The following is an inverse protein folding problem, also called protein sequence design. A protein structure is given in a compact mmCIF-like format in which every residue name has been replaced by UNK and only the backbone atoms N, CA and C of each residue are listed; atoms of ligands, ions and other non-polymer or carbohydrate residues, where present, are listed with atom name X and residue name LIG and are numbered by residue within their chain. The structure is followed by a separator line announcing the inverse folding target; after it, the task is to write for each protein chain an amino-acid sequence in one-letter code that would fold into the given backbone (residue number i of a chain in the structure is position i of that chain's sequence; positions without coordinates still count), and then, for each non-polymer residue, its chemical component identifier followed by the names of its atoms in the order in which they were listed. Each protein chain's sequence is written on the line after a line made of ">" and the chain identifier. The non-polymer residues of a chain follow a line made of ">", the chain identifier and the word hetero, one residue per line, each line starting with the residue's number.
data_IF_541428639023
#
_entry.id   IF_541428639023
#
_cell.length_a   1.000
_cell.length_b   1.000
_cell.length_c   1.000
_cell.angle_alpha   90.00
_cell.angle_beta   90.00
_cell.angle_gamma   90.00
#
_symmetry.space_group_name_H-M   'P 1'
#
loop_
_entity.id
_entity.type
_entity.pdbx_description
1 polymer ?
#
# COMPACT_ATOMS: atom_id res chain seq x y z
N UNK A 1 14.91 -1.28 -11.27
CA UNK A 1 15.06 -0.07 -10.05
C UNK A 1 14.00 0.90 -11.34
N UNK A 2 14.93 1.33 -12.39
CA UNK A 2 14.69 2.33 -12.84
C UNK A 2 12.91 2.86 -12.92
N UNK A 3 12.16 1.65 -13.29
CA UNK A 3 10.37 1.26 -13.57
C UNK A 3 9.80 2.26 -11.84
N UNK A 4 10.32 1.59 -10.80
CA UNK A 4 9.80 2.03 -9.52
C UNK A 4 10.44 3.28 -9.22
N UNK A 5 11.45 4.18 -9.68
CA UNK A 5 11.85 5.28 -9.15
C UNK A 5 10.60 6.41 -10.32
N UNK A 6 10.71 6.07 -11.11
CA UNK A 6 9.19 6.99 -12.04
C UNK A 6 8.36 7.11 -11.58
N UNK A 7 7.70 5.55 -10.96
CA UNK A 7 6.51 5.23 -10.62
C UNK A 7 6.36 6.25 -9.24
N UNK A 8 7.21 6.14 -8.26
CA UNK A 8 7.51 6.62 -6.84
C UNK A 8 7.43 8.49 -7.21
N UNK A 9 8.11 9.43 -8.00
CA UNK A 9 8.11 10.15 -8.80
C UNK A 9 6.66 10.99 -9.23
N UNK A 10 5.92 9.74 -9.91
CA UNK A 10 4.42 10.23 -10.30
C UNK A 10 3.58 10.44 -9.14
N UNK A 11 3.96 9.28 -8.18
CA UNK A 11 2.65 9.40 -6.68
C UNK A 11 3.15 10.50 -6.31
N UNK A 12 4.63 10.79 -6.13
CA UNK A 12 4.63 12.38 -5.54
C UNK A 12 4.59 13.58 -6.50
N UNK A 13 4.45 13.27 -7.34
CA UNK A 13 3.25 14.76 -7.95
C UNK A 13 1.80 14.69 -8.30
N UNK A 14 1.80 13.71 -8.15
CA UNK A 14 -0.04 13.54 -7.09
C UNK A 14 -0.28 13.84 -6.27
N UNK A 15 0.27 13.78 -5.58
CA UNK A 15 0.26 13.73 -3.52
C UNK A 15 0.98 15.66 -3.74
N UNK A 16 1.22 15.86 -4.53
CA UNK A 16 2.04 17.78 -4.70
C UNK A 16 0.53 18.72 -4.60
N UNK A 17 -0.51 18.02 -5.28
CA UNK A 17 -2.02 18.20 -5.60
C UNK A 17 -2.27 18.74 -4.01
N UNK A 18 -3.10 19.70 -3.76
CA UNK A 18 -4.37 20.41 -2.95
C UNK A 18 -5.04 19.21 -2.38
N UNK A 19 -4.98 18.57 -1.04
CA UNK A 19 -5.18 17.65 -0.66
C UNK A 19 -6.54 18.45 0.52
N UNK A 20 -7.87 17.93 0.49
CA UNK A 20 -8.50 18.45 2.27
C UNK A 20 -8.20 18.09 3.23
N UNK A 21 -7.72 19.36 4.03
CA UNK A 21 -8.03 18.92 5.72
C UNK A 21 -9.24 18.78 6.36
N UNK A 22 -9.51 17.30 5.87
CA UNK A 22 -10.91 16.84 6.07
C UNK A 22 -10.54 14.94 6.48
N UNK A 23 -11.00 14.47 7.26
CA UNK A 23 -11.65 12.55 7.12
C UNK A 23 -10.94 12.22 6.22
N UNK A 24 -10.55 10.63 5.96
CA UNK A 24 -11.07 10.23 4.64
C UNK A 24 -9.73 8.66 4.51
N UNK A 25 -10.41 8.37 3.44
CA UNK A 25 -9.53 7.47 2.66
C UNK A 25 -9.41 7.31 0.88
N UNK A 26 -8.30 7.68 0.87
CA UNK A 26 -7.75 7.78 -0.80
C UNK A 26 -6.89 6.74 -1.14
N UNK A 27 -6.60 6.63 -2.63
CA UNK A 27 -5.62 5.80 -3.28
C UNK A 27 -5.28 7.00 -4.42
N UNK A 28 -3.51 6.95 -4.69
CA UNK A 28 -3.04 7.20 -5.88
C UNK A 28 -2.40 6.13 -6.17
N UNK A 29 -2.85 5.84 -7.58
CA UNK A 29 -2.24 4.88 -8.94
C UNK A 29 -1.59 5.07 -9.29
N UNK A 30 -0.54 4.55 -9.86
CA UNK A 30 0.05 4.91 -11.03
C UNK A 30 0.38 3.28 -11.40
N UNK A 31 0.59 3.23 -13.19
CA UNK A 31 0.65 2.36 -14.03
C UNK A 31 1.76 1.83 -13.74
N UNK A 32 2.27 0.53 -13.66
CA UNK A 32 4.06 0.19 -13.67
C UNK A 32 3.98 -0.91 -14.78
N UNK A 33 4.67 -0.39 -15.33
CA UNK A 33 5.69 -1.62 -16.33
C UNK A 33 5.97 -2.50 -16.33
N UNK A 34 5.72 -3.98 -17.19
CA UNK A 34 6.49 -5.07 -16.59
C UNK A 34 7.22 -5.44 -17.37
N UNK A 35 8.04 -4.43 -18.47
CA UNK A 35 8.75 -4.68 -19.75
C UNK A 35 10.27 -4.97 -18.96
N UNK A 36 10.32 -4.20 -17.59
CA UNK A 36 11.50 -3.99 -16.95
C UNK A 36 11.49 -5.60 -16.04
N UNK A 37 12.72 -5.84 -16.01
CA UNK A 37 12.81 -7.70 -14.89
C UNK A 37 13.01 -7.07 -13.39
N UNK A 38 11.42 -6.48 -13.01
CA UNK A 38 11.32 -5.87 -11.66
C UNK A 38 10.82 -7.26 -10.60
N UNK A 39 12.25 -7.22 -9.92
CA UNK A 39 12.13 -8.82 -9.07
C UNK A 39 11.00 -8.19 -7.77
N UNK A 40 10.20 -7.89 -7.79
CA UNK A 40 9.08 -7.29 -5.98
C UNK A 40 9.34 -7.66 -5.09
N UNK A 41 9.97 -8.54 -4.59
CA UNK A 41 10.65 -9.60 -3.79
C UNK A 41 11.89 -8.84 -3.27
N UNK A 42 13.03 -8.55 -4.17
CA UNK A 42 14.06 -8.32 -3.68
C UNK A 42 14.07 -7.01 -3.87
N UNK A 43 13.20 -5.99 -4.35
CA UNK A 43 12.84 -4.36 -4.05
C UNK A 43 12.47 -4.44 -2.50
N UNK A 44 11.48 -5.14 -2.42
CA UNK A 44 11.07 -5.03 -0.40
C UNK A 44 12.17 -5.76 0.04
N UNK A 45 12.75 -6.86 -0.34
CA UNK A 45 13.89 -6.82 1.00
C UNK A 45 15.31 -6.14 1.14
N UNK A 46 14.92 -4.61 -0.01
CA UNK A 46 16.28 -3.71 0.20
C UNK A 46 15.85 -2.57 1.02
N UNK A 47 14.26 -2.45 1.28
CA UNK A 47 13.54 -1.36 1.92
C UNK A 47 14.08 -1.31 3.67
N UNK A 48 14.20 -0.16 4.11
CA UNK A 48 14.64 -0.18 5.58
C UNK A 48 12.93 0.10 6.40
N UNK A 49 12.39 0.31 6.16
CA UNK A 49 10.90 0.98 5.76
C UNK A 49 10.08 -0.57 6.16
N UNK A 50 9.32 -0.16 7.91
CA UNK A 50 8.73 -1.37 7.90
C UNK A 50 7.11 -0.98 8.30
N UNK A 51 6.40 -2.05 8.15
CA UNK A 51 5.96 -3.58 8.39
C UNK A 51 6.08 -3.72 6.42
N UNK A 52 7.18 -5.04 6.09
CA UNK A 52 7.06 -5.49 5.00
C UNK A 52 5.89 -6.50 4.76
N UNK A 53 5.12 -6.97 3.31
CA UNK A 53 4.38 -8.18 3.47
C UNK A 53 4.90 -8.61 1.55
N UNK A 54 5.21 -9.58 1.60
CA UNK A 54 5.01 -9.86 0.24
C UNK A 54 3.79 -11.74 0.17
N UNK A 55 3.58 -11.71 -0.84
CA UNK A 55 2.49 -12.50 -0.91
C UNK A 55 2.60 -12.47 -2.61
N UNK A 56 2.37 -14.20 -3.20
CA UNK A 56 1.94 -14.72 -4.37
C UNK A 56 1.09 -15.81 -4.23
N UNK A 57 0.29 -15.67 -5.61
CA UNK A 57 -0.84 -16.58 -5.21
C UNK A 57 -0.75 -17.79 -5.98
N UNK A 58 -0.95 -19.01 -5.81
CA UNK A 58 -0.37 -20.32 -6.10
C UNK A 58 -0.41 -20.58 -7.61
N UNK A 59 -1.21 -19.72 -8.22
CA UNK A 59 -1.27 -20.24 -9.55
C UNK A 59 -0.40 -19.10 -10.28
N UNK A 60 0.47 -18.08 -9.97
CA UNK A 60 1.24 -17.08 -10.25
C UNK A 60 0.76 -16.17 -11.18
N UNK A 61 -0.78 -16.17 -11.24
CA UNK A 61 -1.76 -14.93 -11.40
C UNK A 61 -1.30 -13.22 -11.11
N UNK A 62 -1.38 -13.73 -9.67
CA UNK A 62 -1.37 -12.38 -8.56
C UNK A 62 -0.53 -12.47 -7.55
N UNK A 63 -0.05 -11.48 -7.79
CA UNK A 63 1.28 -11.11 -6.82
C UNK A 63 1.11 -9.50 -6.25
N UNK A 64 1.51 -9.27 -5.11
CA UNK A 64 2.18 -8.10 -3.85
C UNK A 64 3.31 -7.66 -3.35
N UNK A 65 3.40 -6.65 -3.03
CA UNK A 65 4.34 -6.54 -2.63
C UNK A 65 4.28 -5.48 -1.66
N UNK A 66 3.76 -5.04 -0.20
CA UNK A 66 3.38 -4.23 0.72
C UNK A 66 4.22 -3.81 1.51
N UNK A 67 4.24 -2.47 1.44
CA UNK A 67 5.68 -1.43 2.91
C UNK A 67 4.99 -0.30 3.31
N UNK A 68 5.45 -0.55 4.57
CA UNK A 68 4.95 0.54 5.98
C UNK A 68 2.93 0.35 6.06
N UNK A 69 3.01 0.93 6.98
CA UNK A 69 1.62 0.79 7.24
C UNK A 69 1.62 1.99 7.75
N UNK A 70 -0.24 2.63 7.19
CA UNK A 70 -0.93 3.54 7.85
C UNK A 70 -1.74 3.79 8.88
N UNK A 71 -2.73 2.18 8.70
CA UNK A 71 -3.26 1.69 9.74
C UNK A 71 -2.85 0.25 10.76
N UNK A 72 -2.78 -0.51 11.37
CA UNK A 72 -2.72 -1.64 11.91
C UNK A 72 -4.29 -2.08 12.34
N UNK A 73 -3.84 -3.21 12.43
CA UNK A 73 -5.39 -4.27 12.80
C UNK A 73 -4.79 -5.54 13.52
N UNK A 74 -5.49 -5.70 14.63
CA UNK A 74 -5.09 -6.67 15.46
C UNK A 74 -5.83 -7.86 15.36
N UNK A 75 -7.30 -7.70 14.57
CA UNK A 75 -8.03 -8.81 13.67
C UNK A 75 -8.09 -9.07 12.74
N UNK A 76 -9.01 -9.78 11.93
CA UNK A 76 -9.67 -9.72 10.69
C UNK A 76 -10.75 -9.31 10.98
N UNK A 77 -11.36 -9.42 12.18
CA UNK A 77 -12.98 -8.86 11.94
C UNK A 77 -12.88 -7.21 11.72
N UNK A 78 -11.86 -6.35 12.97
CA UNK A 78 -11.31 -5.17 12.84
C UNK A 78 -11.26 -4.43 11.57
N UNK A 79 -9.71 -5.10 10.52
CA UNK A 79 -9.94 -4.87 9.35
C UNK A 79 -11.04 -4.84 8.65
N UNK A 80 -11.72 -5.91 8.68
CA UNK A 80 -12.74 -5.90 7.43
C UNK A 80 -14.21 -5.25 8.08
N UNK A 81 -14.48 -4.56 9.22
CA UNK A 81 -14.63 -3.44 9.64
C UNK A 81 -14.60 -2.29 8.49
N UNK A 82 -13.65 -2.12 9.04
CA UNK A 82 -12.91 -0.66 8.29
C UNK A 82 -13.34 -0.46 6.71
N UNK A 83 -13.07 -1.93 6.10
CA UNK A 83 -13.13 -1.79 4.73
C UNK A 83 -14.70 -1.52 4.72
N UNK A 84 -15.54 -2.79 5.20
CA UNK A 84 -17.43 -1.80 5.40
C UNK A 84 -17.17 -0.59 5.56
N UNK A 85 -17.01 -0.20 6.34
CA UNK A 85 -17.00 1.02 6.42
C UNK A 85 -16.90 2.74 5.19
N UNK A 86 -15.82 2.29 4.45
CA UNK A 86 -15.44 2.60 2.99
C UNK A 86 -15.63 1.77 1.88
N UNK A 87 -16.78 1.58 1.17
CA UNK A 87 -17.38 1.66 0.35
C UNK A 87 -16.84 1.96 -0.62
N UNK A 88 -16.87 3.15 -1.06
CA UNK A 88 -16.26 4.36 -1.98
C UNK A 88 -15.04 3.69 -2.20
N UNK A 89 -14.27 2.79 -1.71
CA UNK A 89 -12.86 2.47 -1.52
C UNK A 89 -12.72 0.54 -1.62
N UNK A 90 -13.59 0.05 -2.90
CA UNK A 90 -13.89 -1.37 -3.05
C UNK A 90 -12.71 -2.42 -3.13
N UNK A 91 -11.58 -1.82 -3.37
CA UNK A 91 -10.62 -2.65 -3.76
C UNK A 91 -8.92 -2.16 -2.87
N UNK A 92 -9.03 -1.75 -1.99
CA UNK A 92 -8.71 -1.39 -1.06
C UNK A 92 -8.64 -2.98 -0.53
N UNK A 93 -6.77 -2.85 0.09
CA UNK A 93 -5.89 -4.27 0.47
C UNK A 93 -5.66 -4.49 1.53
N UNK A 94 -6.36 -5.07 2.60
CA UNK A 94 -5.12 -5.07 3.75
C UNK A 94 -4.31 -6.47 3.61
N UNK A 95 -3.14 -5.95 4.25
CA UNK A 95 -2.10 -7.16 4.38
C UNK A 95 -1.95 -7.55 5.56
N UNK A 96 -1.42 -8.80 5.72
CA UNK A 96 -0.77 -9.37 6.76
C UNK A 96 -1.14 -10.63 7.64
N UNK A 97 -1.26 -11.13 8.20
CA UNK A 97 -1.13 -12.70 8.68
C UNK A 97 -2.52 -12.59 9.95
N UNK A 98 -3.36 -13.99 9.71
CA UNK A 98 -3.85 -14.24 11.02
C UNK A 98 -3.35 -15.48 11.73
N UNK A 99 -3.36 -15.13 13.52
CA UNK A 99 -2.64 -16.02 14.12
C UNK A 99 -3.78 -17.53 14.36
N UNK A 100 -3.17 -18.17 14.59
CA UNK A 100 -3.99 -19.80 14.67
C UNK A 100 -5.37 -19.60 15.69
N UNK A 101 -5.17 -18.65 17.06
CA UNK A 101 -6.36 -17.95 17.15
C UNK A 101 -6.75 -17.14 15.80
N UNK A 102 -7.84 -17.28 15.55
CA UNK A 102 -8.53 -16.60 14.91
C UNK A 102 -9.04 -14.68 14.82
N UNK A 103 -9.19 -14.77 16.50
CA UNK A 103 -9.39 -13.54 17.03
C UNK A 103 -7.97 -12.11 16.92
N UNK A 104 -7.19 -13.74 16.76
CA UNK A 104 -5.77 -12.81 16.65
C UNK A 104 -5.30 -12.32 15.53
N UNK A 105 -4.49 -11.16 14.54
CA UNK A 105 -3.71 -10.84 13.95
C UNK A 105 -2.69 -9.87 13.88
N UNK A 106 -1.85 -10.04 12.73
CA UNK A 106 -1.25 -8.89 12.35
C UNK A 106 -1.48 -8.36 11.58
N UNK A 107 -2.55 -7.36 10.86
CA UNK A 107 -2.93 -6.78 9.56
C UNK A 107 -2.02 -5.35 9.72
N UNK A 108 -2.53 -4.70 8.10
CA UNK A 108 -2.02 -3.24 8.21
C UNK A 108 -2.78 -2.58 6.72
N UNK A 109 -3.04 -1.72 6.70
CA UNK A 109 -3.29 -0.85 5.17
C UNK A 109 -1.92 -0.49 5.26
N UNK A 110 -1.10 -1.11 3.71
CA UNK A 110 -0.11 -0.68 3.71
C UNK A 110 0.16 0.97 2.89
N UNK A 111 0.99 1.31 3.23
CA UNK A 111 1.61 2.73 2.94
C UNK A 111 1.64 2.86 1.37
N UNK A 112 2.30 1.83 0.67
CA UNK A 112 2.85 1.50 -0.71
C UNK A 112 2.25 0.22 -0.86
N UNK A 113 1.84 -0.10 -2.26
CA UNK A 113 1.19 -1.16 -2.62
C UNK A 113 1.64 -1.48 -3.74
N UNK A 114 2.67 -2.74 -3.90
CA UNK A 114 2.90 -3.09 -5.85
C UNK A 114 2.44 -4.00 -5.39
N UNK A 115 1.10 -4.10 -6.82
CA UNK A 115 0.18 -5.24 -7.17
C UNK A 115 0.49 -5.87 -8.59
N UNK A 116 0.83 -7.17 -8.89
CA UNK A 116 0.46 -7.52 -10.53
C UNK A 116 -0.67 -8.82 -10.36
N UNK A 117 -1.65 -8.07 -11.10
CA UNK A 117 -2.64 -9.04 -11.32
C UNK A 117 -2.69 -9.16 -12.80
N UNK A 118 -3.56 -10.10 -13.75
CA UNK A 118 -3.57 -11.03 -14.70
C UNK A 118 -2.80 -10.22 -15.58
N UNK A 119 -1.38 -9.83 -15.75
CA UNK A 119 -0.57 -9.00 -16.68
C UNK A 119 -0.46 -7.55 -16.48
N UNK A 120 -1.73 -6.71 -15.50
CA UNK A 120 -1.25 -5.85 -15.33
C UNK A 120 -0.37 -5.39 -14.12
N UNK A 121 0.57 -4.60 -13.68
CA UNK A 121 1.06 -4.21 -11.88
C UNK A 121 1.02 -2.70 -12.30
N UNK A 122 0.43 -2.39 -10.95
CA UNK A 122 -0.21 -1.32 -9.94
C UNK A 122 0.83 -0.69 -9.04
N UNK A 123 1.52 0.35 -8.79
CA UNK A 123 2.09 1.01 -7.44
C UNK A 123 0.98 1.94 -7.34
N UNK A 124 0.12 1.57 -5.73
CA UNK A 124 -0.90 2.48 -4.83
C UNK A 124 -0.07 2.54 -3.80
N UNK A 125 -0.27 4.03 -3.67
CA UNK A 125 -0.08 5.01 -2.14
C UNK A 125 -1.40 5.18 -1.60
N UNK A 126 -1.86 4.78 -0.53
CA UNK A 126 -2.59 4.68 0.44
C UNK A 126 -2.75 6.09 1.51
N UNK A 127 -3.31 6.60 1.23
CA UNK A 127 -3.57 8.07 2.60
C UNK A 127 -4.81 7.79 3.25
N UNK A 128 -4.96 7.58 4.54
CA UNK A 128 -6.05 7.75 5.26
C UNK A 128 -6.06 8.49 6.89
N UNK A 129 -6.55 9.05 7.11
CA UNK A 129 -6.56 10.01 8.49
C UNK A 129 -8.35 9.97 8.64
N UNK A 130 -8.54 10.12 10.31
CA UNK A 130 -9.53 10.44 10.93
C UNK A 130 -9.54 11.96 10.95
N UNK A 131 -8.93 13.02 10.78
CA UNK A 131 -8.96 13.97 10.92
C UNK A 131 -8.73 15.03 9.88
N UNK A 132 -7.23 14.89 8.91
CA UNK A 132 -6.75 15.19 8.33
C UNK A 132 -6.14 14.83 6.90
N UNK A 133 -6.42 14.42 5.63
CA UNK A 133 -5.69 13.36 4.74
C UNK A 133 -4.77 14.27 4.18
N UNK A 134 -4.76 15.90 4.28
CA UNK A 134 -3.81 16.85 3.79
C UNK A 134 -2.26 16.69 5.09
N UNK A 135 -2.82 16.31 6.39
CA UNK A 135 -1.52 15.64 6.87
C UNK A 135 -0.84 14.80 7.12
N UNK A 136 -1.67 13.52 6.74
CA UNK A 136 -1.19 11.85 6.17
C UNK A 136 -0.39 12.05 4.89
N UNK A 137 -0.95 13.11 4.19
CA UNK A 137 -0.14 13.04 2.76
C UNK A 137 1.34 13.73 2.90
N UNK A 138 1.54 14.22 4.26
CA UNK A 138 2.76 14.74 4.62
C UNK A 138 3.44 13.44 5.15
N UNK A 139 2.78 13.13 5.72
CA UNK A 139 3.69 11.41 6.06
C UNK A 139 4.02 10.66 4.78
N UNK A 140 3.17 10.74 3.86
CA UNK A 140 3.63 9.57 2.82
C UNK A 140 4.79 10.07 2.16
N UNK A 141 4.88 11.94 1.89
CA UNK A 141 5.99 12.48 1.51
C UNK A 141 7.17 12.04 2.07
N UNK A 142 6.91 12.17 3.34
CA UNK A 142 7.94 12.30 4.66
C UNK A 142 8.25 10.47 4.41
N UNK A 143 7.80 9.25 4.28
CA UNK A 143 7.98 7.84 3.78
C UNK A 143 9.05 7.55 2.65
N UNK A 144 8.45 8.38 1.52
CA UNK A 144 9.28 7.73 0.39
C UNK A 144 10.89 8.82 0.66
N UNK A 145 11.47 9.28 2.10
CA UNK A 145 12.64 9.77 2.30
C UNK A 145 13.23 8.40 3.12
N UNK A 146 12.41 8.12 3.54
CA UNK A 146 13.19 6.60 4.09
C UNK A 146 14.00 5.58 2.67
N UNK A 147 15.11 5.34 3.13
CA UNK A 147 15.86 4.63 1.91
C UNK A 147 15.12 3.91 1.44
N UNK A 148 15.13 3.37 0.16
CA UNK A 148 14.66 2.85 -0.87
C UNK A 148 15.44 1.69 -1.47
#
# INVERSE_FOLDING_TARGET
>A
MHSMSIALERLRSQLAQALPATPGLRHFDVSFPLNDAFDPLAWLGVQVCYPQFYWQQRNGDEELSALGAVIHFSSLASASQFLHNHPQQADTRICGLNAFNPEQGSLFLPRLLWRRHAGVATLRLQLWSDTSLQDDARTALAFFRCPA
#
